data_IF_637419292995
#
_entry.id   IF_637419292995
#
_cell.length_a   1.000
_cell.length_b   1.000
_cell.length_c   1.000
_cell.angle_alpha   90.00
_cell.angle_beta   90.00
_cell.angle_gamma   90.00
#
_symmetry.space_group_name_H-M   'P 1'
#
loop_
_entity.id
_entity.type
_entity.pdbx_description
1 polymer ?
#
# COMPACT_ATOMS: atom_id res chain seq x y z
N UNK A 1 -45.49 -14.89 -17.97
CA UNK A 1 -44.98 -15.19 -16.63
C UNK A 1 -43.47 -14.39 -16.04
N UNK A 2 -43.38 -13.01 -16.01
CA UNK A 2 -41.63 -12.85 -15.90
C UNK A 2 -40.87 -12.65 -17.14
N UNK A 3 -40.43 -12.34 -17.89
CA UNK A 3 -39.43 -11.60 -18.68
C UNK A 3 -38.40 -10.80 -17.38
N UNK A 4 -37.04 -11.34 -17.37
CA UNK A 4 -36.15 -10.31 -17.53
C UNK A 4 -34.59 -10.73 -18.16
N UNK A 5 -34.40 -9.56 -19.12
CA UNK A 5 -33.69 -9.50 -20.07
C UNK A 5 -32.26 -8.44 -20.01
N UNK A 6 -31.28 -8.95 -19.64
CA UNK A 6 -30.44 -7.94 -20.13
C UNK A 6 -28.99 -8.17 -20.69
N UNK A 7 -28.68 -7.90 -22.01
CA UNK A 7 -27.55 -7.79 -22.68
C UNK A 7 -26.70 -6.87 -22.04
N UNK A 8 -25.37 -6.64 -22.73
CA UNK A 8 -24.10 -6.27 -22.72
C UNK A 8 -23.47 -5.82 -21.75
N UNK A 9 -22.17 -6.27 -22.39
CA UNK A 9 -20.65 -5.17 -22.09
C UNK A 9 -20.97 -4.13 -22.47
N UNK A 10 -20.75 -3.00 -20.88
CA UNK A 10 -20.03 -2.14 -20.72
C UNK A 10 -18.74 -2.40 -20.00
N UNK A 11 -18.07 -1.33 -20.61
CA UNK A 11 -16.74 -0.88 -20.77
C UNK A 11 -16.62 0.31 -19.69
N UNK A 12 -15.54 0.06 -18.96
CA UNK A 12 -15.26 1.56 -18.28
C UNK A 12 -13.48 1.20 -17.69
N UNK A 13 -12.69 1.68 -18.58
CA UNK A 13 -11.31 2.26 -18.09
C UNK A 13 -11.26 3.41 -17.17
N UNK A 14 -10.53 3.56 -16.14
CA UNK A 14 -10.09 4.56 -15.01
C UNK A 14 -9.95 4.13 -14.16
N UNK A 15 -8.84 3.74 -13.69
CA UNK A 15 -8.45 3.73 -12.05
C UNK A 15 -7.05 4.64 -12.21
N UNK A 16 -7.55 6.39 -12.55
CA UNK A 16 -6.22 6.41 -11.94
C UNK A 16 -5.98 6.97 -10.61
N UNK A 17 -4.97 6.62 -9.92
CA UNK A 17 -4.59 7.26 -8.70
C UNK A 17 -4.51 8.61 -9.08
N UNK A 18 -5.49 9.63 -9.80
CA UNK A 18 -5.00 10.79 -9.10
C UNK A 18 -5.51 11.04 -7.99
N UNK A 19 -4.03 12.09 -6.75
CA UNK A 19 -4.51 13.08 -6.60
C UNK A 19 -5.32 13.14 -5.10
N UNK A 20 -4.26 13.03 -4.33
CA UNK A 20 -4.50 14.13 -2.87
C UNK A 20 -5.99 13.97 -2.72
N UNK A 21 -6.64 13.58 -2.08
CA UNK A 21 -7.65 14.37 -1.92
C UNK A 21 -7.73 14.78 -0.32
N UNK A 22 -7.36 15.95 0.24
CA UNK A 22 -6.84 16.68 1.13
C UNK A 22 -7.99 17.35 1.23
N UNK A 23 -9.23 16.81 1.77
CA UNK A 23 -10.63 17.65 2.44
C UNK A 23 -10.69 17.27 3.73
N UNK A 24 -10.21 17.90 4.54
CA UNK A 24 -10.73 17.93 6.05
C UNK A 24 -11.99 18.31 6.04
N UNK A 25 -12.76 17.94 6.98
CA UNK A 25 -14.22 18.59 6.93
C UNK A 25 -14.82 17.25 8.00
N UNK A 26 -15.13 17.83 9.26
CA UNK A 26 -15.76 17.00 10.36
C UNK A 26 -15.31 16.18 10.83
N UNK A 27 -14.66 15.91 12.59
CA UNK A 27 -15.04 15.88 13.35
C UNK A 27 -15.63 14.29 14.18
N UNK A 28 -14.98 13.27 14.08
CA UNK A 28 -15.03 12.68 15.13
C UNK A 28 -13.94 12.22 15.82
N UNK A 29 -13.44 13.04 16.71
CA UNK A 29 -12.02 12.79 17.82
C UNK A 29 -12.24 11.47 18.03
N UNK A 30 -11.67 10.20 17.49
CA UNK A 30 -11.17 9.22 18.42
C UNK A 30 -9.90 9.40 19.16
N UNK A 31 -10.02 9.18 20.25
CA UNK A 31 -8.73 9.83 21.56
C UNK A 31 -7.75 8.57 21.08
N UNK A 32 -7.28 7.69 20.40
CA UNK A 32 -6.64 6.65 20.31
C UNK A 32 -6.13 5.99 18.95
N UNK A 33 -5.53 7.07 18.32
CA UNK A 33 -4.48 6.66 17.06
C UNK A 33 -3.74 8.13 17.44
N UNK A 34 -2.47 6.86 17.80
CA UNK A 34 -1.17 7.88 17.39
C UNK A 34 -1.02 8.61 16.00
N UNK A 35 -1.76 10.09 16.37
CA UNK A 35 -0.88 10.75 15.13
C UNK A 35 0.26 10.81 15.55
N UNK A 36 1.66 10.18 15.16
CA UNK A 36 2.50 10.30 15.26
C UNK A 36 3.25 10.79 14.22
N UNK A 37 3.16 12.10 14.24
CA UNK A 37 3.94 12.93 13.17
C UNK A 37 5.40 12.93 13.56
N UNK A 38 6.06 11.45 13.76
CA UNK A 38 6.84 11.08 13.55
C UNK A 38 7.51 11.30 12.08
N UNK A 39 8.70 11.31 11.30
CA UNK A 39 8.60 11.45 9.89
C UNK A 39 8.15 9.75 9.78
N UNK A 40 7.25 9.61 8.70
CA UNK A 40 6.48 8.32 8.61
C UNK A 40 7.72 7.71 7.62
N UNK A 41 8.37 6.04 8.21
CA UNK A 41 9.69 5.42 7.86
C UNK A 41 8.51 5.28 6.08
N UNK A 42 9.18 5.76 5.22
CA UNK A 42 9.41 5.67 3.70
C UNK A 42 10.34 5.23 2.85
N UNK A 43 10.03 4.21 2.14
CA UNK A 43 11.13 3.59 0.97
C UNK A 43 10.48 3.68 -0.25
N UNK A 44 11.75 3.76 -0.88
CA UNK A 44 11.47 3.58 -2.26
C UNK A 44 11.82 2.45 -3.05
N UNK A 45 10.82 2.21 -4.19
CA UNK A 45 11.55 0.41 -4.65
C UNK A 45 12.26 0.88 -5.69
N UNK A 46 13.56 0.22 -5.14
CA UNK A 46 14.65 -0.85 -6.22
C UNK A 46 14.89 -1.65 -7.04
N UNK A 47 14.03 -2.39 -6.98
CA UNK A 47 13.39 -3.42 -8.18
C UNK A 47 12.29 -3.04 -9.52
N UNK A 48 12.94 -3.39 -10.29
CA UNK A 48 11.60 -3.24 -11.35
C UNK A 48 10.19 -3.59 -11.14
N UNK A 49 9.72 -4.73 -10.66
CA UNK A 49 8.69 -5.35 -9.86
C UNK A 49 8.67 -5.47 -8.87
N UNK A 50 8.06 -5.44 -7.54
CA UNK A 50 8.00 -5.77 -5.96
C UNK A 50 6.57 -6.17 -6.12
N UNK A 51 6.82 -7.61 -5.24
CA UNK A 51 5.41 -8.12 -4.79
C UNK A 51 5.43 -7.90 -3.21
N UNK A 52 3.70 -7.26 -3.47
CA UNK A 52 3.68 -7.05 -1.29
C UNK A 52 2.49 -8.50 -1.33
N UNK A 53 3.08 -8.94 -0.33
CA UNK A 53 2.77 -10.31 -0.04
C UNK A 53 1.54 -10.34 1.66
N UNK A 54 1.08 -11.43 1.70
CA UNK A 54 -0.18 -11.43 2.68
C UNK A 54 1.03 -11.52 4.18
N UNK A 55 1.57 -12.45 3.66
CA UNK A 55 3.08 -12.67 4.93
C UNK A 55 4.25 -12.86 4.54
N UNK A 56 4.88 -12.48 5.76
CA UNK A 56 6.84 -12.35 5.60
C UNK A 56 7.02 -13.28 4.86
N UNK A 57 6.62 -14.02 3.94
CA UNK A 57 7.25 -15.62 3.26
C UNK A 57 7.24 -15.30 1.79
N UNK A 58 8.16 -15.81 1.04
CA UNK A 58 8.22 -15.99 -0.37
C UNK A 58 7.21 -16.66 -0.93
N UNK A 59 6.77 -17.37 -0.38
CA UNK A 59 5.52 -18.49 -0.77
C UNK A 59 4.11 -17.83 -0.62
N UNK A 60 3.83 -16.96 -0.03
CA UNK A 60 2.90 -16.34 1.08
C UNK A 60 2.08 -15.28 -0.25
N UNK A 61 0.75 -15.56 -0.62
CA UNK A 61 0.03 -14.88 -1.61
C UNK A 61 0.02 -13.62 -2.17
N UNK A 62 0.22 -13.16 -3.02
CA UNK A 62 0.57 -11.52 -3.81
C UNK A 62 -0.58 -10.69 -3.42
N UNK A 63 -0.72 -9.57 -2.77
CA UNK A 63 -1.83 -8.68 -2.51
C UNK A 63 -1.53 -7.43 -3.22
N UNK A 64 -0.61 -7.19 -3.53
CA UNK A 64 -0.44 -6.15 -4.39
C UNK A 64 1.08 -6.37 -5.16
N UNK A 65 1.46 -4.86 -6.22
CA UNK A 65 3.04 -4.99 -6.54
C UNK A 65 2.47 -3.26 -6.59
N UNK A 66 4.68 -3.11 -6.38
CA UNK A 66 4.98 -1.91 -6.94
C UNK A 66 5.80 -1.95 -7.94
N UNK A 67 6.05 -0.54 -8.53
CA UNK A 67 6.86 -1.03 -9.68
C UNK A 67 8.30 0.30 -9.37
N UNK A 68 9.42 -0.03 -10.21
CA UNK A 68 10.53 0.47 -9.81
C UNK A 68 10.45 2.51 -9.58
N UNK A 69 10.77 2.56 -8.43
CA UNK A 69 10.67 4.22 -8.14
C UNK A 69 9.42 4.32 -7.10
N UNK A 70 8.54 3.43 -7.26
CA UNK A 70 7.68 3.78 -6.23
C UNK A 70 8.21 4.13 -5.18
N UNK A 71 6.92 5.01 -4.43
CA UNK A 71 7.08 4.93 -2.77
C UNK A 71 6.29 4.65 -2.03
N UNK A 72 6.52 4.26 -1.06
CA UNK A 72 5.38 3.15 -0.29
C UNK A 72 5.72 3.78 1.64
N UNK A 73 4.41 4.31 2.29
CA UNK A 73 4.75 4.07 3.56
C UNK A 73 5.13 2.63 4.55
N UNK A 74 6.32 2.55 5.32
CA UNK A 74 6.66 1.48 6.05
C UNK A 74 6.53 1.40 7.27
N UNK A 75 6.47 0.29 8.08
CA UNK A 75 6.60 0.00 9.44
C UNK A 75 7.85 0.00 9.75
N UNK A 76 8.49 -0.07 11.21
CA UNK A 76 9.68 -0.14 11.61
C UNK A 76 9.75 -1.96 11.29
N UNK A 77 8.87 -2.58 11.86
CA UNK A 77 8.84 -3.90 11.91
C UNK A 77 9.45 -4.59 10.53
N UNK A 78 10.41 -5.83 10.87
CA UNK A 78 10.87 -6.21 10.16
C UNK A 78 10.58 -7.81 10.29
N UNK A 79 10.22 -8.62 9.50
CA UNK A 79 10.78 -10.66 9.50
C UNK A 79 10.69 -11.29 8.41
N UNK A 80 11.81 -12.07 9.01
CA UNK A 80 11.73 -13.25 7.44
C UNK A 80 12.93 -12.55 6.64
N UNK A 81 13.31 -11.11 6.98
CA UNK A 81 13.67 -10.37 5.47
C UNK A 81 12.44 -9.70 4.57
N UNK A 82 11.21 -9.84 4.86
CA UNK A 82 9.98 -8.80 4.70
C UNK A 82 10.28 -7.65 5.80
N UNK A 83 9.72 -6.52 4.64
CA UNK A 83 9.65 -5.26 5.64
C UNK A 83 7.54 -5.08 6.02
N UNK A 84 6.80 -4.93 7.22
CA UNK A 84 5.35 -4.47 6.88
C UNK A 84 5.67 -3.27 6.13
N UNK A 85 4.49 -3.33 5.64
CA UNK A 85 3.75 -1.46 5.08
C UNK A 85 2.63 -1.10 4.91
N UNK A 86 1.84 -2.54 6.26
CA UNK A 86 0.37 -2.24 6.20
C UNK A 86 0.00 -3.77 6.89
N UNK A 87 -1.03 -3.85 7.20
CA UNK A 87 -1.97 -5.01 8.10
C UNK A 87 -1.74 -5.72 6.64
N UNK A 88 -1.60 -7.02 6.90
CA UNK A 88 -1.15 -8.27 6.03
C UNK A 88 -0.47 -7.89 4.67
N UNK A 89 0.84 -6.63 4.54
CA UNK A 89 1.16 -6.38 3.08
C UNK A 89 2.81 -6.59 3.92
N UNK A 90 3.22 -7.09 3.23
CA UNK A 90 4.85 -7.34 3.56
C UNK A 90 5.73 -7.73 2.11
N UNK A 91 6.56 -6.51 1.87
CA UNK A 91 7.69 -6.86 1.09
C UNK A 91 9.22 -6.87 1.52
N UNK A 92 9.81 -7.43 0.19
CA UNK A 92 11.22 -7.80 0.56
C UNK A 92 11.87 -6.85 0.77
N UNK A 93 12.98 -6.67 2.53
CA UNK A 93 13.38 -5.36 2.26
C UNK A 93 14.61 -5.49 1.72
N UNK A 94 15.24 -6.25 0.83
CA UNK A 94 16.45 -6.29 -0.25
C UNK A 94 16.08 -5.22 -1.44
N UNK A 95 14.74 -4.81 -1.58
CA UNK A 95 13.97 -3.70 -2.90
C UNK A 95 13.48 -2.65 -2.13
N UNK A 96 13.71 -2.50 -0.76
CA UNK A 96 13.06 -1.16 -0.10
C UNK A 96 14.37 0.07 0.02
N UNK A 97 14.41 1.14 -0.08
CA UNK A 97 15.24 1.61 -0.03
C UNK A 97 14.64 2.90 1.20
N UNK A 98 15.18 3.18 2.40
CA UNK A 98 14.48 4.44 3.19
C UNK A 98 14.94 5.94 2.31
N UNK A 99 13.84 6.22 2.32
CA UNK A 99 14.29 7.73 1.55
C UNK A 99 15.10 8.98 2.86
N UNK A 100 15.97 9.88 2.02
CA UNK A 100 16.57 10.26 3.19
C UNK A 100 16.26 11.27 4.44
N UNK A 101 16.85 11.24 6.08
CA UNK A 101 16.06 11.70 6.54
C UNK A 101 14.70 11.29 7.32
N UNK A 102 14.67 9.62 6.74
CA UNK A 102 13.50 9.09 7.52
C UNK A 102 13.80 8.30 8.69
N UNK A 103 12.83 8.11 9.67
CA UNK A 103 13.43 7.17 10.81
C UNK A 103 12.70 5.85 10.67
N UNK A 104 13.19 4.90 10.07
CA UNK A 104 12.97 3.54 10.04
C UNK A 104 13.90 2.72 10.28
#
# INVERSE_FOLDING_TARGET
MLTMLLPKRTLLIGGALVGVVSMYSMGVESPNAPASSAAKCRMSVTADVLNVRAAPDGHADIVGKFKQGAETDALPTVQNGFRMLGPNRWASTQFLQPLPGRTC
#
